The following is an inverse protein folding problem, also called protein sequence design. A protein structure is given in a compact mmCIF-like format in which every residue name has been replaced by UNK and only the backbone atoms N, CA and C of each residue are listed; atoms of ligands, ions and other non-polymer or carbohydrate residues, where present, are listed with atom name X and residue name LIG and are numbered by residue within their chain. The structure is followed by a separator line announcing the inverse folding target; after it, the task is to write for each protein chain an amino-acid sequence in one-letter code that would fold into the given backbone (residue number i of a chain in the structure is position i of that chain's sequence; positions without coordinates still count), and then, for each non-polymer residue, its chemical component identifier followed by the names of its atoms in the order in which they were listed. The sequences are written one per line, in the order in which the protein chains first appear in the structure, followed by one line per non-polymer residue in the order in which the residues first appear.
data_IF_383137714033
#
_entry.id   IF_383137714033
#
_cell.length_a   1.000
_cell.length_b   1.000
_cell.length_c   1.000
_cell.angle_alpha   90.00
_cell.angle_beta   90.00
_cell.angle_gamma   90.00
#
_symmetry.space_group_name_H-M   'P 1'
#
loop_
_entity.id
_entity.type
_entity.pdbx_description
1 polymer ?
#
# COMPACT_ATOMS: atom_id res chain seq x y z
N UNK A 1 83.56 -6.72 21.97
CA UNK A 1 84.57 -5.94 22.91
C UNK A 1 85.75 -5.95 22.24
N UNK A 2 86.31 -4.60 22.14
CA UNK A 2 87.53 -4.38 21.97
C UNK A 2 88.52 -4.18 22.90
N UNK A 3 89.35 -5.40 22.50
CA UNK A 3 90.42 -5.80 23.91
C UNK A 3 91.43 -4.49 23.66
N UNK A 4 91.53 -3.49 22.74
CA UNK A 4 92.75 -2.92 22.62
C UNK A 4 91.97 -1.55 22.01
N UNK A 5 91.73 -0.60 22.97
CA UNK A 5 91.36 0.94 23.12
C UNK A 5 92.18 1.92 22.57
N UNK A 6 92.84 2.72 21.34
CA UNK A 6 93.91 3.30 21.36
C UNK A 6 93.54 4.51 21.07
N UNK A 7 93.80 5.68 21.94
CA UNK A 7 93.24 7.51 21.44
C UNK A 7 94.53 7.67 20.60
N UNK A 8 93.88 8.41 20.24
CA UNK A 8 94.38 9.17 18.55
C UNK A 8 93.73 10.63 18.53
N UNK A 9 94.62 11.81 18.22
CA UNK A 9 94.47 12.84 17.91
C UNK A 9 94.03 13.60 16.69
N UNK A 10 93.30 14.08 15.87
CA UNK A 10 93.67 14.28 14.57
C UNK A 10 93.21 15.58 14.58
N UNK A 11 93.91 16.01 13.33
CA UNK A 11 94.17 17.73 13.48
C UNK A 11 94.08 18.11 11.89
N UNK A 12 92.95 18.86 11.46
CA UNK A 12 92.89 19.13 10.46
C UNK A 12 93.50 20.42 9.56
N UNK A 13 94.21 21.38 10.80
CA UNK A 13 95.24 21.93 10.75
C UNK A 13 96.78 21.36 10.40
N UNK A 14 96.57 20.28 10.41
CA UNK A 14 97.91 19.05 10.47
C UNK A 14 99.17 20.08 11.38
N UNK A 15 98.76 20.54 12.16
CA UNK A 15 99.84 21.30 13.23
C UNK A 15 100.14 20.25 14.16
N UNK A 16 99.48 19.56 15.15
CA UNK A 16 99.67 18.39 15.78
C UNK A 16 100.62 17.39 15.15
N UNK A 17 101.73 17.21 15.66
CA UNK A 17 103.09 16.31 15.12
C UNK A 17 103.23 15.14 15.64
N UNK A 18 102.78 14.46 16.05
CA UNK A 18 102.77 13.03 16.67
C UNK A 18 101.56 12.55 17.30
N UNK A 19 100.79 11.40 17.08
CA UNK A 19 100.15 10.16 17.73
C UNK A 19 100.88 8.78 18.22
N UNK A 20 100.70 8.58 18.96
CA UNK A 20 101.00 7.00 19.38
C UNK A 20 101.33 6.30 17.67
N UNK A 21 102.52 5.56 17.25
CA UNK A 21 102.51 3.94 16.31
C UNK A 21 101.04 3.35 16.90
N UNK A 22 100.57 2.87 15.87
CA UNK A 22 99.76 1.45 16.08
C UNK A 22 100.73 -0.03 15.44
N UNK A 23 100.57 -0.79 16.68
CA UNK A 23 101.13 -1.97 15.89
C UNK A 23 99.77 -3.16 15.88
N UNK A 24 100.09 -3.32 14.70
CA UNK A 24 99.16 -5.22 14.71
C UNK A 24 99.96 -6.39 14.26
N UNK A 25 99.30 -7.52 14.00
CA UNK A 25 99.73 -8.50 12.57
C UNK A 25 98.68 -8.87 11.85
N UNK A 26 99.10 -9.61 10.85
CA UNK A 26 98.23 -9.82 10.06
C UNK A 26 97.17 -10.63 11.09
N UNK A 27 96.43 -10.61 10.09
CA UNK A 27 94.99 -11.74 10.64
C UNK A 27 94.33 -11.17 11.99
N UNK A 28 94.81 -10.05 12.22
CA UNK A 28 93.69 -9.00 13.50
C UNK A 28 92.36 -8.67 12.68
N UNK A 29 91.61 -9.07 13.96
CA UNK A 29 89.62 -8.68 13.24
C UNK A 29 89.21 -8.18 14.67
N UNK A 30 88.55 -6.54 14.51
CA UNK A 30 87.74 -6.34 14.88
C UNK A 30 87.50 -6.52 16.42
N UNK A 31 89.06 -6.74 16.73
CA UNK A 31 89.40 -6.56 18.40
C UNK A 31 90.17 -5.27 18.85
N UNK A 32 90.51 -3.99 17.55
CA UNK A 32 91.61 -2.78 17.84
C UNK A 32 90.55 -1.94 17.39
N UNK A 33 90.46 -1.06 18.24
CA UNK A 33 89.43 0.20 18.34
C UNK A 33 89.96 1.17 18.48
N UNK A 34 90.57 2.57 17.33
CA UNK A 34 90.75 3.68 17.30
C UNK A 34 89.96 4.83 18.33
N UNK A 35 90.04 5.13 19.34
CA UNK A 35 89.53 6.58 19.84
C UNK A 35 89.81 7.69 19.23
N UNK A 36 88.84 8.54 18.27
CA UNK A 36 89.31 9.32 17.40
C UNK A 36 88.87 10.52 17.92
N UNK A 37 89.53 11.82 18.67
CA UNK A 37 89.38 12.68 19.20
C UNK A 37 90.02 13.71 17.66
N UNK A 38 89.12 15.01 16.63
CA UNK A 38 89.10 15.48 16.24
C UNK A 38 89.06 17.03 16.22
N UNK A 39 90.19 17.79 15.81
CA UNK A 39 90.37 19.15 16.51
C UNK A 39 90.65 19.88 15.14
N UNK A 40 90.67 21.45 14.99
CA UNK A 40 91.21 22.21 14.66
C UNK A 40 92.01 22.83 15.12
N UNK A 41 93.54 23.08 14.56
CA UNK A 41 94.50 24.34 15.50
C UNK A 41 95.23 25.79 14.37
N UNK A 42 93.94 25.90 13.26
CA UNK A 42 94.21 27.23 12.83
C UNK A 42 94.25 28.04 13.04
N UNK A 43 93.63 28.50 14.41
CA UNK A 43 93.73 29.44 15.71
C UNK A 43 94.31 29.16 16.39
N UNK A 44 95.42 29.86 17.57
CA UNK A 44 95.60 29.48 18.81
C UNK A 44 95.20 29.19 19.69
N UNK A 45 94.11 28.83 19.82
CA UNK A 45 93.20 27.80 21.07
C UNK A 45 92.46 26.16 20.17
N UNK A 46 92.87 25.38 20.44
CA UNK A 46 92.26 24.47 19.73
C UNK A 46 91.04 24.21 19.93
N UNK A 47 89.92 23.59 18.90
CA UNK A 47 89.06 24.23 18.46
C UNK A 47 88.62 22.97 18.66
N UNK A 48 87.25 22.37 19.45
CA UNK A 48 86.72 21.09 18.89
C UNK A 48 85.87 21.50 17.24
N UNK A 49 85.99 20.01 16.51
CA UNK A 49 85.66 20.17 15.35
C UNK A 49 84.08 19.53 15.39
N UNK A 50 82.69 20.14 15.34
CA UNK A 50 81.92 19.59 14.80
C UNK A 50 81.27 18.68 13.49
N UNK A 51 81.21 17.32 13.50
CA UNK A 51 81.19 16.27 12.62
C UNK A 51 79.35 16.25 12.11
N UNK A 52 78.92 16.52 12.73
CA UNK A 52 77.67 16.95 11.99
C UNK A 52 77.27 17.10 10.76
N UNK A 53 76.17 15.50 10.04
CA UNK A 53 76.43 15.82 8.39
C UNK A 53 77.07 15.57 7.95
N UNK A 54 78.65 15.02 8.49
CA UNK A 54 79.75 14.70 7.43
C UNK A 54 79.78 12.91 7.71
N UNK A 55 80.16 12.56 6.75
CA UNK A 55 80.62 11.27 6.44
C UNK A 55 82.15 11.13 6.39
N UNK A 56 82.24 10.01 7.87
CA UNK A 56 83.71 9.97 7.97
C UNK A 56 84.48 8.84 7.48
N UNK A 57 85.45 8.39 7.00
CA UNK A 57 86.31 7.65 5.79
C UNK A 57 87.82 7.42 6.52
N UNK A 58 87.40 6.25 7.02
CA UNK A 58 89.15 5.15 7.56
C UNK A 58 89.50 5.24 5.92
N UNK A 59 91.01 5.31 6.15
CA UNK A 59 91.62 5.39 4.35
C UNK A 59 93.11 4.95 5.14
N UNK A 60 93.63 4.24 4.21
CA UNK A 60 94.80 3.50 3.87
C UNK A 60 95.17 3.32 2.31
N UNK A 61 96.43 3.55 2.73
CA UNK A 61 96.91 3.08 1.51
C UNK A 61 98.22 2.18 1.21
N UNK A 62 98.02 0.70 1.02
CA UNK A 62 98.95 -0.33 0.52
C UNK A 62 100.42 -0.26 -0.05
N UNK A 63 101.92 -0.74 -0.10
CA UNK A 63 102.59 -0.31 -0.73
C UNK A 63 102.61 -0.94 -2.06
N UNK A 64 102.00 -1.81 -2.28
CA UNK A 64 101.20 -1.95 -4.02
C UNK A 64 100.48 -1.27 -5.03
N UNK A 65 100.33 0.13 -4.03
CA UNK A 65 99.29 1.54 -4.16
C UNK A 65 97.91 1.05 -4.51
N UNK A 66 97.42 0.09 -3.94
CA UNK A 66 96.16 -0.22 -3.58
C UNK A 66 95.16 0.33 -2.72
N UNK A 67 93.75 0.40 -2.48
CA UNK A 67 93.59 1.93 -1.42
C UNK A 67 92.64 1.25 -1.06
N UNK A 68 92.60 1.44 0.46
CA UNK A 68 90.97 0.91 1.72
C UNK A 68 90.53 1.89 2.33
N UNK A 69 89.32 1.77 2.10
CA UNK A 69 88.68 2.79 2.42
C UNK A 69 86.73 2.55 2.92
N UNK A 70 86.78 3.07 4.15
CA UNK A 70 85.50 2.50 4.72
C UNK A 70 85.08 3.38 5.54
N UNK A 71 83.64 3.67 6.38
CA UNK A 71 82.66 4.18 6.56
C UNK A 71 82.01 3.41 7.98
N UNK A 72 81.57 2.02 7.51
CA UNK A 72 80.50 1.01 7.85
C UNK A 72 81.13 0.72 9.38
N UNK A 73 82.38 1.14 9.89
CA UNK A 73 83.22 0.95 11.10
C UNK A 73 83.17 2.05 11.71
N UNK A 74 83.13 2.89 11.48
CA UNK A 74 82.95 4.40 12.29
C UNK A 74 81.39 4.37 13.41
N UNK A 75 81.87 4.02 14.91
CA UNK A 75 80.68 4.21 15.47
C UNK A 75 80.60 4.95 16.76
N UNK A 76 79.97 4.78 17.85
CA UNK A 76 80.04 5.72 18.77
C UNK A 76 80.19 6.95 18.89
N UNK A 77 79.69 7.63 17.53
CA UNK A 77 79.78 8.94 17.27
C UNK A 77 79.33 9.81 18.26
N UNK A 78 80.12 10.95 18.54
CA UNK A 78 79.24 11.99 19.09
C UNK A 78 80.36 13.50 18.51
N UNK A 79 79.05 13.88 17.65
CA UNK A 79 79.28 14.61 16.44
C UNK A 79 80.09 16.36 17.17
N UNK A 80 79.37 16.46 17.83
CA UNK A 80 79.35 17.85 18.77
C UNK A 80 80.57 17.99 19.41
N UNK A 81 81.03 16.52 19.74
CA UNK A 81 82.35 16.80 20.68
C UNK A 81 83.56 16.39 19.27
N UNK A 82 83.11 16.32 18.30
CA UNK A 82 84.35 16.10 17.26
C UNK A 82 85.06 14.21 17.55
N UNK A 83 84.57 13.59 18.07
CA UNK A 83 84.76 12.52 18.86
C UNK A 83 83.71 11.27 18.19
N UNK A 84 84.62 9.57 17.72
CA UNK A 84 84.14 9.51 17.46
C UNK A 84 85.20 7.54 17.59
N UNK A 85 84.37 6.38 17.51
CA UNK A 85 85.24 5.23 17.54
C UNK A 85 85.46 4.44 15.97
N UNK A 86 86.56 4.10 15.75
CA UNK A 86 86.93 3.35 14.58
C UNK A 86 87.18 2.10 14.95
N UNK A 87 86.70 1.04 14.63
CA UNK A 87 87.26 -0.69 14.62
C UNK A 87 88.06 -0.98 13.41
N UNK A 88 89.11 -0.97 13.28
CA UNK A 88 90.21 -1.83 12.52
C UNK A 88 89.30 -2.92 12.04
N UNK A 89 88.88 -3.29 11.06
CA UNK A 89 88.29 -4.54 10.00
C UNK A 89 89.57 -5.53 9.65
N UNK A 90 89.43 -6.55 9.24
CA UNK A 90 90.40 -7.36 9.24
C UNK A 90 90.63 -6.86 7.69
N UNK A 91 90.62 -6.33 6.53
CA UNK A 91 90.92 -5.45 5.95
C UNK A 91 92.13 -4.59 5.99
N UNK A 92 91.83 -4.27 7.35
CA UNK A 92 93.30 -3.45 7.27
C UNK A 92 94.80 -4.08 7.82
N UNK A 93 94.35 -5.13 8.02
CA UNK A 93 95.49 -6.29 8.68
C UNK A 93 95.70 -7.07 7.73
N UNK A 94 95.59 -7.26 6.71
CA UNK A 94 95.66 -8.06 5.30
C UNK A 94 96.94 -8.09 4.72
N UNK A 95 97.93 -7.27 4.68
CA UNK A 95 99.11 -7.15 4.79
C UNK A 95 100.39 -6.64 5.63
N UNK A 96 101.34 -7.65 5.42
CA UNK A 96 102.46 -6.88 6.41
C UNK A 96 103.22 -5.55 5.85
N UNK A 97 103.86 -4.27 6.99
CA UNK A 97 104.33 -3.54 6.45
C UNK A 97 103.98 -2.30 7.33
N UNK A 98 104.48 -0.99 6.93
CA UNK A 98 104.24 0.48 7.64
C UNK A 98 103.30 0.92 6.57
N UNK A 99 102.37 1.76 6.98
CA UNK A 99 101.22 2.14 6.25
C UNK A 99 100.64 3.38 7.01
N UNK A 100 100.63 4.51 6.01
CA UNK A 100 100.29 5.84 6.42
C UNK A 100 98.97 5.61 5.97
N UNK A 101 97.76 6.14 7.41
CA UNK A 101 96.66 5.98 7.57
C UNK A 101 96.23 7.61 7.89
N UNK A 102 94.81 7.72 7.54
CA UNK A 102 94.22 9.24 7.29
C UNK A 102 92.91 8.91 7.43
N UNK A 103 92.10 10.28 8.27
CA UNK A 103 90.44 9.77 8.32
C UNK A 103 90.34 11.06 7.00
N UNK A 104 89.66 10.70 6.04
CA UNK A 104 88.96 11.49 5.64
C UNK A 104 87.36 11.92 5.75
N UNK A 105 87.43 13.52 5.84
CA UNK A 105 85.86 13.62 6.16
C UNK A 105 85.14 14.21 4.76
N UNK A 106 84.03 14.28 4.52
CA UNK A 106 83.40 14.66 3.40
C UNK A 106 82.44 14.70 3.34
N UNK A 107 81.51 15.98 3.01
CA UNK A 107 80.38 16.90 3.00
C UNK A 107 79.90 17.04 1.82
N UNK A 108 78.20 16.27 1.84
CA UNK A 108 77.54 16.40 0.23
C UNK A 108 77.83 15.15 -0.35
N UNK A 109 76.39 15.11 -1.37
CA UNK A 109 76.19 13.59 -1.94
C UNK A 109 76.56 14.07 -2.96
N UNK A 110 76.58 15.05 -4.09
CA UNK A 110 76.42 15.52 -5.32
C UNK A 110 78.06 16.52 -5.59
N UNK A 111 78.29 17.25 -4.63
CA UNK A 111 79.96 18.01 -5.10
C UNK A 111 80.45 17.71 -3.79
N UNK A 112 81.53 16.80 -3.18
CA UNK A 112 82.23 16.41 -1.73
C UNK A 112 82.56 17.06 -1.96
N UNK A 113 82.57 17.62 -0.94
CA UNK A 113 83.90 19.11 -0.06
C UNK A 113 84.39 17.92 0.63
N UNK A 114 86.15 18.12 0.59
CA UNK A 114 86.91 16.97 1.23
C UNK A 114 87.60 17.70 2.09
N UNK A 115 88.30 16.61 3.73
CA UNK A 115 89.45 17.57 4.61
C UNK A 115 90.25 16.61 4.62
N UNK A 116 91.15 15.71 4.64
CA UNK A 116 91.99 14.96 5.06
C UNK A 116 92.52 15.22 6.48
N UNK A 117 92.73 14.42 7.54
CA UNK A 117 93.22 14.48 8.73
C UNK A 117 94.67 13.95 7.89
N UNK A 118 96.08 14.58 8.83
CA UNK A 118 97.05 14.63 9.01
C UNK A 118 97.58 12.90 9.24
N UNK A 119 98.19 11.97 8.52
CA UNK A 119 98.73 10.76 8.67
C UNK A 119 99.38 10.26 9.88
N UNK A 120 98.70 9.18 10.49
CA UNK A 120 99.39 8.45 11.25
C UNK A 120 100.09 6.83 10.98
N UNK A 121 100.58 6.55 11.70
CA UNK A 121 101.24 5.14 11.18
C UNK A 121 101.01 4.14 11.40
N UNK A 122 100.39 2.92 11.10
CA UNK A 122 99.77 2.06 11.61
C UNK A 122 100.93 0.76 10.54
N UNK A 123 101.64 0.27 12.06
CA UNK A 123 102.77 -1.11 11.61
C UNK A 123 102.37 -2.61 11.90
N UNK A 124 102.36 -3.15 10.80
CA UNK A 124 101.64 -4.60 10.63
C UNK A 124 102.99 -5.85 10.56
N UNK A 125 103.17 -6.49 11.55
CA UNK A 125 103.46 -7.57 11.74
C UNK A 125 103.30 -8.45 10.70
N UNK A 126 103.87 -9.71 9.98
CA UNK A 126 104.06 -11.10 9.33
C UNK A 126 103.50 -11.65 10.29
N UNK A 127 102.57 -12.10 10.22
CA UNK A 127 101.96 -13.67 11.12
C UNK A 127 102.85 -14.69 9.92
N UNK A 128 103.61 -15.41 11.04
CA UNK A 128 103.98 -16.95 10.18
C UNK A 128 103.09 -17.74 9.75
N UNK A 129 101.85 -17.66 9.80
CA UNK A 129 100.93 -18.64 9.53
C UNK A 129 99.59 -18.18 8.25
N UNK A 130 99.75 -16.68 8.17
CA UNK A 130 98.87 -15.84 7.65
C UNK A 130 99.16 -14.59 6.52
N UNK A 131 100.53 -14.72 5.33
CA UNK A 131 100.96 -14.02 4.57
C UNK A 131 100.37 -13.34 3.64
N UNK A 132 99.17 -13.33 3.21
CA UNK A 132 98.27 -12.21 2.78
C UNK A 132 96.53 -13.30 3.08
N UNK A 133 95.33 -11.79 3.33
CA UNK A 133 94.20 -12.26 3.13
C UNK A 133 93.34 -11.97 1.77
N UNK A 134 93.32 -12.80 1.27
CA UNK A 134 92.45 -12.76 0.19
C UNK A 134 90.70 -12.09 0.51
N UNK A 135 90.54 -10.74 0.21
CA UNK A 135 89.45 -9.98 -0.42
C UNK A 135 88.14 -11.21 -0.76
N UNK A 136 86.81 -10.89 -0.33
CA UNK A 136 85.80 -11.56 -1.15
C UNK A 136 85.46 -10.26 -1.90
N UNK A 137 85.15 -10.60 -3.27
CA UNK A 137 84.31 -9.34 -3.94
C UNK A 137 82.51 -9.38 -4.00
N UNK A 138 81.70 -8.48 -4.43
CA UNK A 138 80.67 -7.72 -4.64
C UNK A 138 79.64 -8.71 -4.67
N UNK A 139 79.57 -10.11 -4.99
CA UNK A 139 78.85 -10.68 -5.67
C UNK A 139 77.99 -11.53 -4.71
N UNK A 140 77.97 -11.73 -3.11
CA UNK A 140 77.28 -11.66 -2.26
C UNK A 140 76.05 -11.03 -2.05
N UNK A 141 76.11 -9.69 -2.04
CA UNK A 141 75.21 -8.78 -1.73
C UNK A 141 74.05 -8.80 -2.98
N UNK A 142 74.45 -9.04 -4.55
CA UNK A 142 73.71 -9.02 -5.19
C UNK A 142 72.81 -10.37 -5.35
N UNK A 143 72.90 -11.72 -4.86
CA UNK A 143 72.08 -13.08 -4.51
C UNK A 143 70.87 -12.47 -3.37
N UNK A 144 71.39 -12.09 -2.21
CA UNK A 144 70.38 -11.66 -1.52
C UNK A 144 69.44 -10.27 -2.17
N UNK A 145 70.07 -9.53 -2.68
CA UNK A 145 69.00 -8.79 -3.73
C UNK A 145 67.87 -9.35 -4.10
N UNK A 146 68.32 -10.10 -5.18
CA UNK A 146 67.45 -10.72 -6.23
C UNK A 146 66.49 -11.86 -5.10
N UNK A 147 67.20 -12.43 -4.04
CA UNK A 147 66.08 -13.13 -3.43
C UNK A 147 64.27 -12.35 -2.87
N UNK A 148 65.06 -11.08 -2.35
CA UNK A 148 63.76 -10.15 -2.20
C UNK A 148 62.90 -9.68 -3.20
N UNK A 149 63.50 -9.55 -4.48
CA UNK A 149 63.03 -8.76 -5.77
C UNK A 149 61.42 -10.16 -5.85
N UNK A 150 62.19 -10.99 -5.84
CA UNK A 150 61.37 -12.46 -6.43
C UNK A 150 59.73 -11.82 -5.23
N UNK A 151 60.41 -12.44 -3.96
CA UNK A 151 59.60 -12.38 -3.15
C UNK A 151 58.37 -11.45 -3.09
N UNK A 152 58.78 -10.20 -3.26
CA UNK A 152 57.82 -8.55 -3.60
C UNK A 152 57.06 -9.25 -4.72
N UNK A 153 57.56 -9.64 -5.75
CA UNK A 153 56.88 -10.07 -7.43
C UNK A 153 55.66 -11.00 -6.93
N UNK A 154 55.94 -12.04 -5.94
CA UNK A 154 55.33 -12.94 -5.80
C UNK A 154 53.97 -12.30 -4.63
N UNK A 155 54.22 -11.57 -4.25
CA UNK A 155 53.54 -10.83 -3.22
C UNK A 155 52.21 -9.84 -3.62
N UNK A 156 52.77 -9.54 -4.73
CA UNK A 156 52.17 -8.22 -5.98
C UNK A 156 50.83 -8.78 -6.42
N UNK A 157 51.57 -10.51 -7.40
CA UNK A 157 50.72 -11.24 -8.33
C UNK A 157 49.77 -11.79 -7.10
N UNK A 158 49.75 -11.91 -6.07
CA UNK A 158 48.18 -12.28 -4.61
C UNK A 158 47.91 -11.83 -4.84
N UNK A 159 47.88 -10.78 -4.53
CA UNK A 159 47.36 -9.18 -4.24
C UNK A 159 46.54 -8.95 -5.66
N UNK A 160 46.98 -8.78 -6.71
CA UNK A 160 46.61 -8.62 -7.98
C UNK A 160 45.39 -9.50 -8.43
N UNK A 161 45.86 -11.26 -8.04
CA UNK A 161 44.54 -12.00 -8.44
C UNK A 161 43.08 -12.06 -7.25
N UNK A 162 43.34 -11.47 -5.95
CA UNK A 162 42.33 -11.55 -5.12
C UNK A 162 41.56 -10.17 -5.88
N UNK A 163 42.07 -9.08 -5.78
CA UNK A 163 41.24 -8.12 -6.74
C UNK A 163 40.74 -8.39 -7.86
N UNK A 164 41.00 -8.93 -8.59
CA UNK A 164 40.64 -9.42 -9.85
C UNK A 164 39.73 -10.63 -9.86
N UNK A 165 39.47 -11.95 -8.61
CA UNK A 165 37.99 -12.19 -8.16
C UNK A 165 37.24 -11.28 -7.26
N UNK A 166 37.24 -10.52 -6.86
CA UNK A 166 35.98 -9.46 -6.32
C UNK A 166 35.65 -8.87 -7.04
N UNK A 167 36.80 -8.33 -8.50
CA UNK A 167 36.01 -7.61 -9.36
C UNK A 167 35.17 -8.32 -9.99
N UNK A 168 35.29 -9.92 -10.21
CA UNK A 168 34.18 -10.46 -10.90
C UNK A 168 32.76 -10.98 -10.04
N UNK A 169 33.11 -10.60 -9.01
CA UNK A 169 31.72 -11.02 -8.06
C UNK A 169 31.17 -9.45 -8.25
N UNK A 170 31.62 -8.29 -8.48
CA UNK A 170 31.04 -6.98 -8.34
C UNK A 170 30.14 -7.14 -9.94
N UNK A 171 30.83 -7.62 -10.88
CA UNK A 171 30.40 -7.61 -12.25
C UNK A 171 29.33 -8.14 -12.34
N UNK A 172 28.96 -9.53 -11.59
CA UNK A 172 28.03 -10.71 -11.86
C UNK A 172 26.81 -10.44 -10.99
N UNK A 173 26.93 -8.78 -10.00
CA UNK A 173 25.81 -8.19 -9.12
C UNK A 173 24.69 -7.13 -10.02
N UNK A 174 26.04 -6.64 -10.98
CA UNK A 174 25.51 -5.80 -11.52
C UNK A 174 24.82 -6.17 -12.72
N UNK A 175 25.26 -7.17 -13.46
CA UNK A 175 24.60 -7.77 -14.45
C UNK A 175 22.79 -8.17 -14.03
N UNK A 176 23.10 -8.84 -12.70
CA UNK A 176 21.54 -8.96 -11.86
C UNK A 176 20.72 -7.77 -11.68
N UNK A 177 21.03 -6.77 -11.58
CA UNK A 177 20.31 -5.56 -10.96
C UNK A 177 19.77 -5.22 -12.92
N UNK A 178 20.90 -5.11 -13.61
CA UNK A 178 20.22 -4.42 -15.07
C UNK A 178 18.89 -5.31 -15.31
N UNK A 179 19.06 -6.79 -15.26
CA UNK A 179 18.13 -7.91 -15.62
C UNK A 179 16.83 -7.11 -14.51
N UNK A 180 16.76 -7.05 -14.07
CA UNK A 180 15.57 -6.84 -12.91
C UNK A 180 15.20 -5.55 -13.22
N UNK A 181 15.85 -4.26 -13.48
CA UNK A 181 15.52 -3.03 -13.98
C UNK A 181 14.75 -3.26 -15.09
N UNK A 182 15.21 -3.69 -16.48
CA UNK A 182 14.65 -3.93 -17.27
C UNK A 182 13.34 -5.13 -17.14
N UNK A 183 12.76 -5.78 -16.60
CA UNK A 183 11.68 -6.42 -16.03
C UNK A 183 10.82 -5.39 -15.34
N UNK A 184 11.08 -4.49 -14.45
CA UNK A 184 10.36 -3.64 -14.44
C UNK A 184 9.71 -2.24 -15.36
N UNK A 185 10.67 -2.03 -16.14
CA UNK A 185 10.32 -0.75 -17.30
C UNK A 185 9.67 -1.54 -18.17
N UNK A 186 9.68 -2.62 -18.83
CA UNK A 186 9.17 -3.43 -19.31
C UNK A 186 7.93 -3.55 -18.87
N UNK A 187 7.33 -3.91 -17.58
CA UNK A 187 6.28 -3.95 -16.88
C UNK A 187 5.35 -2.25 -17.00
N UNK A 188 6.14 -1.35 -16.74
CA UNK A 188 5.37 0.04 -17.08
C UNK A 188 5.23 0.33 -18.33
N UNK A 189 5.62 -0.31 -19.61
CA UNK A 189 5.50 0.06 -20.37
C UNK A 189 4.80 -0.96 -21.60
N UNK A 190 4.39 -2.17 -20.62
CA UNK A 190 3.22 -2.82 -20.83
C UNK A 190 1.84 -2.42 -19.76
N UNK A 191 2.26 -1.40 -19.38
CA UNK A 191 0.92 -0.51 -18.54
C UNK A 191 0.26 -1.76 -16.94
N UNK A 192 0.93 -2.75 -16.74
CA UNK A 192 1.03 -3.75 -15.73
C UNK A 192 1.04 -2.65 -14.70
N UNK A 193 1.37 -1.63 -14.38
CA UNK A 193 1.55 -0.92 -12.99
C UNK A 193 1.28 0.04 -13.01
N UNK A 194 0.59 0.73 -11.78
CA UNK A 194 -0.55 2.36 -11.90
C UNK A 194 0.16 2.59 -10.57
N UNK A 195 -0.38 4.02 -10.83
CA UNK A 195 0.01 5.08 -9.20
C UNK A 195 -0.73 4.75 -8.14
N UNK A 196 -0.27 4.73 -7.34
CA UNK A 196 -0.95 4.69 -5.93
C UNK A 196 -1.82 6.36 -5.92
N UNK A 197 -1.78 7.36 -6.15
CA UNK A 197 -2.32 8.72 -6.20
C UNK A 197 -4.20 8.41 -7.44
N UNK A 198 -3.70 7.41 -8.12
CA UNK A 198 -4.59 7.36 -9.28
C UNK A 198 -5.87 6.43 -9.12
N UNK A 199 -5.47 5.94 -8.22
CA UNK A 199 -6.65 4.63 -7.54
C UNK A 199 -7.16 5.15 -6.17
N UNK A 200 -7.23 6.77 -5.93
CA UNK A 200 -7.71 7.04 -4.86
C UNK A 200 -9.59 6.78 -4.68
N UNK A 201 -9.77 6.89 -5.67
CA UNK A 201 -11.14 6.59 -6.15
C UNK A 201 -11.41 5.38 -6.46
N UNK A 202 -10.80 4.53 -6.75
CA UNK A 202 -11.09 3.26 -7.34
C UNK A 202 -11.98 1.94 -6.65
N UNK A 203 -12.95 1.17 -6.90
CA UNK A 203 -13.26 0.11 -6.50
C UNK A 203 -12.10 -0.53 -5.41
N UNK A 204 -12.06 -0.69 -3.70
CA UNK A 204 -10.68 -1.48 -2.91
C UNK A 204 -11.62 -2.79 -2.71
N UNK A 205 -12.38 -3.03 -3.29
CA UNK A 205 -13.17 -4.76 -3.07
C UNK A 205 -13.85 -4.90 -4.20
N UNK A 206 -13.34 -6.39 -4.75
CA UNK A 206 -13.53 -6.87 -5.45
C UNK A 206 -15.57 -7.72 -5.25
N UNK A 207 -16.08 -7.20 -6.46
CA UNK A 207 -17.38 -7.37 -6.30
C UNK A 207 -17.90 -9.31 -6.62
N UNK A 208 -16.95 -9.35 -7.74
CA UNK A 208 -16.69 -10.34 -8.60
C UNK A 208 -15.70 -11.12 -8.39
N UNK A 209 -15.77 -12.57 -9.06
CA UNK A 209 -14.66 -13.24 -8.91
C UNK A 209 -13.64 -12.80 -9.91
N UNK A 210 -12.97 -13.57 -10.71
CA UNK A 210 -11.70 -13.50 -10.89
C UNK A 210 -12.21 -13.73 -12.97
N UNK A 211 -12.92 -14.31 -13.32
CA UNK A 211 -13.98 -14.93 -14.38
C UNK A 211 -15.02 -13.87 -14.51
N UNK A 212 -15.33 -12.24 -13.49
CA UNK A 212 -16.21 -11.40 -13.99
C UNK A 212 -17.59 -12.23 -13.51
N UNK A 213 -17.32 -13.10 -12.58
CA UNK A 213 -18.63 -13.50 -12.29
C UNK A 213 -19.16 -13.73 -10.67
N UNK A 214 -20.15 -13.94 -10.27
CA UNK A 214 -20.97 -13.17 -9.32
C UNK A 214 -20.14 -14.70 -8.22
N UNK A 215 -19.64 -14.33 -6.84
CA UNK A 215 -18.94 -14.89 -6.13
C UNK A 215 -19.94 -16.19 -5.30
N UNK A 216 -18.91 -17.19 -5.51
CA UNK A 216 -19.54 -18.51 -4.47
C UNK A 216 -19.95 -18.01 -3.13
N UNK A 217 -21.45 -18.69 -2.45
CA UNK A 217 -21.80 -18.52 -1.21
C UNK A 217 -20.38 -18.88 -0.69
N UNK A 218 -20.00 -18.28 0.73
CA UNK A 218 -19.51 -18.94 1.77
C UNK A 218 -20.63 -20.06 2.35
N UNK A 219 -19.86 -21.28 3.11
CA UNK A 219 -20.81 -22.59 3.33
C UNK A 219 -21.13 -22.09 4.79
N UNK A 220 -22.39 -20.98 4.73
CA UNK A 220 -23.30 -20.44 6.26
C UNK A 220 -24.77 -20.84 6.38
N UNK A 221 -25.52 -20.80 8.17
CA UNK A 221 -26.57 -20.94 8.27
C UNK A 221 -27.46 -19.91 7.86
N UNK A 222 -27.12 -18.47 7.79
CA UNK A 222 -27.63 -17.29 7.66
C UNK A 222 -27.21 -16.34 7.04
N UNK A 223 -27.74 -15.70 5.69
CA UNK A 223 -27.52 -14.48 4.90
C UNK A 223 -26.61 -13.09 6.21
N UNK A 224 -27.34 -13.02 7.37
CA UNK A 224 -26.64 -12.04 7.93
C UNK A 224 -24.85 -12.46 8.15
N UNK A 225 -24.21 -13.52 7.67
CA UNK A 225 -23.00 -13.91 8.29
C UNK A 225 -22.32 -13.57 7.52
N UNK A 226 -22.81 -13.41 5.81
CA UNK A 226 -22.15 -13.01 4.91
C UNK A 226 -21.68 -11.39 5.21
N UNK A 227 -21.26 -10.90 5.67
CA UNK A 227 -20.84 -9.46 5.32
C UNK A 227 -19.77 -8.82 4.42
N UNK A 228 -19.33 -10.03 3.51
CA UNK A 228 -18.26 -9.60 2.75
C UNK A 228 -19.16 -8.94 1.75
N UNK A 229 -18.27 -7.54 1.37
CA UNK A 229 -19.05 -6.64 0.30
C UNK A 229 -18.77 -7.53 -1.25
N UNK A 230 -19.68 -7.91 -1.99
CA UNK A 230 -20.25 -8.27 -2.95
C UNK A 230 -21.22 -8.71 -3.73
N UNK A 231 -21.27 -9.31 -4.80
CA UNK A 231 -22.13 -10.71 -5.55
C UNK A 231 -21.78 -11.45 -5.71
N UNK A 232 -22.78 -12.39 -5.09
CA UNK A 232 -23.11 -14.03 -4.96
C UNK A 232 -24.00 -14.33 -5.63
N UNK A 233 -23.83 -15.67 -6.03
CA UNK A 233 -25.01 -16.48 -6.78
C UNK A 233 -25.23 -17.87 -5.34
N UNK A 234 -26.65 -17.37 -4.70
CA UNK A 234 -26.66 -18.36 -4.13
C UNK A 234 -27.48 -19.49 -4.48
N UNK A 235 -27.15 -20.84 -5.06
CA UNK A 235 -28.17 -21.48 -5.79
C UNK A 235 -29.20 -22.21 -4.76
N UNK A 236 -30.37 -23.12 -5.49
CA UNK A 236 -31.24 -23.24 -4.30
C UNK A 236 -30.66 -24.26 -3.39
N UNK A 237 -29.36 -25.31 -3.83
CA UNK A 237 -29.11 -26.14 -2.29
C UNK A 237 -28.62 -25.22 -1.52
N UNK A 238 -27.46 -24.50 -1.58
CA UNK A 238 -26.90 -23.03 -0.57
C UNK A 238 -27.83 -22.57 0.08
N UNK A 239 -29.48 -21.95 -0.79
CA UNK A 239 -30.51 -21.64 0.01
C UNK A 239 -31.08 -22.37 1.07
N UNK A 240 -31.57 -23.75 0.64
CA UNK A 240 -32.24 -24.50 1.63
C UNK A 240 -31.41 -24.77 2.90
N UNK A 241 -30.26 -24.01 3.40
CA UNK A 241 -29.58 -23.72 4.08
C UNK A 241 -29.83 -23.22 5.24
N UNK A 242 -30.27 -21.64 4.88
CA UNK A 242 -30.72 -20.68 5.13
C UNK A 242 -31.24 -20.36 5.49
N UNK A 243 -31.65 -19.71 7.27
CA UNK A 243 -32.72 -19.84 8.24
C UNK A 243 -33.06 -18.52 7.59
N UNK A 244 -32.76 -17.43 7.42
CA UNK A 244 -32.97 -16.27 7.28
C UNK A 244 -33.34 -15.71 6.02
N UNK A 245 -33.28 -16.56 5.20
CA UNK A 245 -33.68 -16.46 3.85
C UNK A 245 -34.95 -15.49 3.19
N UNK A 246 -35.03 -14.60 2.74
CA UNK A 246 -36.69 -13.99 2.55
C UNK A 246 -37.49 -15.25 1.55
N UNK A 247 -37.53 -15.54 1.13
CA UNK A 247 -38.05 -16.87 0.12
C UNK A 247 -37.29 -17.84 -0.19
N UNK A 248 -37.76 -19.14 -0.51
CA UNK A 248 -37.05 -19.58 -0.90
C UNK A 248 -36.84 -19.83 -2.41
N UNK A 249 -35.65 -20.97 -2.85
CA UNK A 249 -35.09 -20.84 -4.22
C UNK A 249 -34.08 -20.09 -4.01
N UNK A 250 -33.26 -20.11 -5.62
CA UNK A 250 -31.93 -19.63 -5.46
C UNK A 250 -32.14 -17.69 -5.71
N UNK A 251 -31.10 -17.18 -5.75
CA UNK A 251 -31.14 -15.56 -5.45
C UNK A 251 -29.71 -15.54 -6.01
N UNK A 252 -29.48 -14.25 -6.35
CA UNK A 252 -28.62 -13.20 -6.19
C UNK A 252 -28.50 -12.19 -4.86
N UNK A 253 -27.34 -12.81 -4.43
CA UNK A 253 -27.17 -11.47 -2.92
C UNK A 253 -26.55 -10.20 -3.89
N UNK A 254 -26.52 -9.39 -2.85
CA UNK A 254 -25.26 -8.38 -3.25
C UNK A 254 -25.31 -7.53 -2.00
N UNK A 255 -24.14 -7.46 -1.40
CA UNK A 255 -23.85 -6.54 -0.33
C UNK A 255 -22.96 -5.42 -0.46
N UNK A 256 -23.56 -4.61 -0.30
CA UNK A 256 -23.06 -3.38 -0.51
C UNK A 256 -22.39 -2.20 1.03
N UNK A 257 -21.63 -2.14 1.32
CA UNK A 257 -21.22 -1.25 2.17
C UNK A 257 -21.91 -0.04 2.99
N UNK A 258 -22.34 0.20 3.91
CA UNK A 258 -22.88 1.55 4.10
C UNK A 258 -21.30 2.66 3.77
N UNK A 259 -22.03 3.85 3.76
CA UNK A 259 -21.36 4.96 3.32
C UNK A 259 -20.75 5.80 4.72
N UNK A 260 -21.37 5.10 5.91
CA UNK A 260 -20.29 5.53 7.25
C UNK A 260 -20.55 3.94 7.89
N UNK A 261 -19.74 3.28 8.81
CA UNK A 261 -19.61 2.04 9.37
C UNK A 261 -19.26 1.36 8.76
N UNK A 262 -19.68 -0.11 9.49
CA UNK A 262 -18.92 -0.93 9.51
C UNK A 262 -20.24 -2.03 9.01
N UNK A 263 -21.63 -1.60 8.97
CA UNK A 263 -23.07 -2.01 8.49
C UNK A 263 -22.92 -2.25 6.49
N UNK A 264 -23.55 -3.50 6.38
CA UNK A 264 -23.98 -3.41 5.15
C UNK A 264 -25.72 -3.66 4.60
N UNK A 265 -25.72 -3.54 3.79
CA UNK A 265 -27.16 -3.39 2.97
C UNK A 265 -27.11 -4.25 2.25
N UNK A 266 -27.85 -5.67 2.38
CA UNK A 266 -27.81 -6.54 1.49
C UNK A 266 -29.19 -6.88 0.93
N UNK A 267 -29.13 -6.94 -0.47
CA UNK A 267 -30.48 -6.90 -1.62
C UNK A 267 -29.91 -8.69 -2.01
N UNK A 268 -31.49 -9.25 -1.81
CA UNK A 268 -31.47 -10.72 -2.36
C UNK A 268 -32.48 -10.61 -3.25
N UNK A 269 -31.92 -10.80 -4.70
CA UNK A 269 -32.88 -10.60 -6.14
C UNK A 269 -33.32 -12.32 -6.59
N UNK A 270 -34.41 -11.77 -6.48
CA UNK A 270 -35.06 -13.76 -7.38
C UNK A 270 -35.03 -13.42 -8.49
N UNK A 271 -34.93 -14.48 -9.50
CA UNK A 271 -35.02 -14.14 -10.57
C UNK A 271 -35.13 -15.24 -11.32
N UNK A 272 -36.61 -15.35 -12.33
CA UNK A 272 -37.29 -15.98 -13.59
C UNK A 272 -36.64 -15.04 -15.18
N UNK A 273 -36.56 -16.40 -15.64
CA UNK A 273 -36.50 -16.08 -16.93
C UNK A 273 -37.78 -16.28 -17.41
N UNK A 274 -38.99 -16.83 -17.69
CA UNK A 274 -40.25 -17.18 -17.77
C UNK A 274 -41.67 -16.77 -17.06
N UNK A 275 -41.32 -16.80 -15.69
CA UNK A 275 -42.08 -16.08 -14.93
C UNK A 275 -42.01 -14.29 -13.77
N UNK A 276 -42.60 -13.72 -14.83
CA UNK A 276 -42.40 -12.40 -14.19
C UNK A 276 -42.63 -12.33 -12.65
N UNK A 277 -43.71 -12.87 -12.40
CA UNK A 277 -44.44 -12.70 -10.98
C UNK A 277 -43.67 -13.75 -9.60
N UNK A 278 -42.40 -14.30 -10.53
CA UNK A 278 -40.89 -14.63 -9.35
C UNK A 278 -40.36 -14.07 -9.08
N UNK A 279 -40.21 -13.03 -10.19
CA UNK A 279 -38.96 -11.70 -9.87
C UNK A 279 -39.17 -11.23 -8.63
N UNK A 280 -38.47 -10.78 -7.36
CA UNK A 280 -38.78 -10.38 -6.40
C UNK A 280 -37.30 -9.97 -5.99
N UNK A 281 -38.04 -9.01 -5.19
CA UNK A 281 -36.08 -7.94 -4.39
C UNK A 281 -36.41 -7.54 -3.15
N UNK A 282 -35.74 -8.05 -2.35
CA UNK A 282 -35.69 -7.55 -1.16
C UNK A 282 -34.52 -6.93 -0.67
N UNK A 283 -34.53 -6.09 0.34
CA UNK A 283 -33.48 -6.05 1.23
C UNK A 283 -33.61 -5.64 2.64
N UNK A 284 -32.51 -5.49 3.67
CA UNK A 284 -32.55 -5.13 4.63
C UNK A 284 -31.20 -5.15 5.09
N UNK A 285 -30.83 -4.29 6.52
CA UNK A 285 -29.53 -4.01 7.20
C UNK A 285 -28.95 -5.07 7.62
N UNK A 286 -27.21 -5.39 7.84
CA UNK A 286 -26.61 -6.01 8.59
C UNK A 286 -25.76 -5.41 9.28
N UNK A 287 -25.75 -5.11 10.35
CA UNK A 287 -24.74 -4.39 11.41
C UNK A 287 -24.50 -5.16 12.96
N UNK A 288 -24.95 -3.92 13.80
CA UNK A 288 -24.83 -4.24 15.58
C UNK A 288 -26.16 -4.99 15.48
N UNK A 289 -26.94 -4.86 14.53
CA UNK A 289 -28.05 -5.52 14.87
C UNK A 289 -28.69 -6.04 13.25
N UNK A 290 -29.79 -7.14 12.96
CA UNK A 290 -30.47 -7.47 11.54
C UNK A 290 -31.58 -7.08 11.55
N UNK A 291 -32.06 -6.14 10.30
CA UNK A 291 -33.55 -5.99 10.34
C UNK A 291 -33.69 -6.86 9.94
N UNK A 292 -35.55 -6.75 9.56
CA UNK A 292 -36.45 -7.93 8.99
C UNK A 292 -36.33 -7.54 7.41
N UNK A 293 -36.41 -8.51 6.73
CA UNK A 293 -36.77 -7.84 5.19
C UNK A 293 -37.28 -6.99 5.12
N UNK A 294 -37.28 -6.38 3.81
CA UNK A 294 -38.37 -5.57 3.25
C UNK A 294 -38.16 -5.92 1.60
N UNK A 295 -39.75 -5.88 0.81
CA UNK A 295 -39.69 -6.25 -0.32
C UNK A 295 -39.81 -5.09 -0.95
N UNK A 296 -39.28 -4.70 -2.23
CA UNK A 296 -39.84 -4.20 -2.92
C UNK A 296 -41.50 -4.04 -3.52
N UNK A 297 -41.73 -2.66 -4.16
CA UNK A 297 -42.88 -3.23 -4.97
C UNK A 297 -42.71 -3.73 -6.20
N UNK A 298 -43.48 -4.92 -6.58
CA UNK A 298 -43.47 -5.30 -7.66
C UNK A 298 -44.59 -5.03 -8.82
N UNK A 299 -43.85 -5.12 -10.28
CA UNK A 299 -45.45 -4.04 -11.24
C UNK A 299 -46.62 -5.06 -11.08
N UNK A 300 -46.72 -6.66 -10.88
CA UNK A 300 -47.73 -7.19 -10.39
C UNK A 300 -48.12 -6.88 -9.16
N UNK A 301 -47.57 -6.53 -7.91
CA UNK A 301 -48.18 -6.00 -6.54
C UNK A 301 -49.28 -4.92 -6.82
N UNK A 302 -48.58 -3.83 -8.01
CA UNK A 302 -48.74 -2.28 -7.97
C UNK A 302 -50.14 -2.59 -9.27
N UNK A 303 -49.87 -3.45 -9.95
CA UNK A 303 -51.32 -4.18 -10.50
C UNK A 303 -52.75 -3.87 -9.56
N UNK A 304 -52.18 -4.94 -8.83
CA UNK A 304 -53.14 -5.70 -8.26
C UNK A 304 -53.50 -4.48 -7.18
N UNK A 305 -53.08 -3.82 -6.90
CA UNK A 305 -53.32 -2.74 -6.16
C UNK A 305 -54.21 -1.57 -6.80
N UNK A 306 -54.05 -1.22 -7.76
CA UNK A 306 -55.08 -0.62 -8.59
C UNK A 306 -56.04 -1.24 -9.35
N UNK A 307 -56.36 -2.92 -9.18
CA UNK A 307 -57.35 -3.40 -10.00
C UNK A 307 -58.22 -3.40 -8.80
N UNK A 308 -57.64 -3.50 -7.18
CA UNK A 308 -58.69 -3.63 -6.19
C UNK A 308 -58.98 -2.45 -5.94
N UNK A 309 -58.21 -1.18 -6.14
CA UNK A 309 -59.03 0.23 -5.64
C UNK A 309 -59.96 0.46 -6.90
N UNK A 310 -59.91 0.24 -8.57
CA UNK A 310 -60.46 0.10 -9.28
C UNK A 310 -62.28 -0.64 -9.04
N UNK A 311 -61.88 -1.70 -8.69
CA UNK A 311 -63.35 -2.42 -8.22
C UNK A 311 -63.96 -1.93 -6.86
N UNK A 312 -63.28 -1.53 -5.95
CA UNK A 312 -63.62 -0.74 -4.97
C UNK A 312 -64.30 0.43 -5.01
N UNK A 313 -64.23 0.66 -6.56
CA UNK A 313 -64.65 2.12 -6.65
C UNK A 313 -65.66 2.18 -7.22
N UNK A 314 -65.93 1.30 -8.57
CA UNK A 314 -66.96 0.67 -9.39
C UNK A 314 -68.20 0.11 -8.14
N UNK A 315 -67.63 -0.64 -6.93
CA UNK A 315 -68.55 -0.98 -6.08
C UNK A 315 -69.08 0.12 -5.61
N UNK A 316 -68.74 0.90 -4.82
CA UNK A 316 -69.14 2.32 -4.04
C UNK A 316 -70.08 3.16 -5.18
N UNK A 317 -69.80 3.57 -6.21
CA UNK A 317 -70.16 3.97 -7.02
C UNK A 317 -71.83 2.96 -7.48
N UNK A 318 -71.74 1.71 -7.63
CA UNK A 318 -72.84 1.25 -7.84
C UNK A 318 -74.15 0.98 -6.74
N UNK A 319 -73.66 1.29 -5.26
CA UNK A 319 -74.33 1.30 -4.14
C UNK A 319 -74.98 2.40 -4.51
N UNK A 320 -74.67 3.24 -4.73
CA UNK A 320 -74.96 4.72 -4.49
C UNK A 320 -76.18 4.81 -5.83
N UNK A 321 -76.06 4.51 -6.98
CA UNK A 321 -76.69 4.42 -7.70
C UNK A 321 -77.80 3.45 -9.23
N UNK A 322 -77.52 2.44 -8.08
CA UNK A 322 -78.48 1.20 -8.73
C UNK A 322 -80.03 1.98 -9.28
N UNK A 323 -80.18 1.63 -10.31
CA UNK A 323 -81.56 2.08 -10.74
C UNK A 323 -82.11 0.55 -10.95
N UNK A 324 -83.37 0.62 -10.28
CA UNK A 324 -83.84 -0.78 -10.58
C UNK A 324 -85.02 -1.24 -11.92
N UNK A 325 -85.06 -0.03 -12.77
CA UNK A 325 -85.57 0.24 -13.99
C UNK A 325 -86.92 0.51 -13.35
N UNK A 326 -88.04 0.84 -13.91
CA UNK A 326 -89.44 0.87 -13.89
C UNK A 326 -90.63 -0.29 -13.87
N UNK A 327 -90.70 -0.73 -12.75
CA UNK A 327 -91.10 -1.70 -12.36
C UNK A 327 -93.16 -1.01 -12.01
N UNK A 328 -94.26 -2.71 -12.50
CA UNK A 328 -95.45 -2.63 -12.26
C UNK A 328 -96.19 -1.91 -10.77
N UNK A 329 -96.55 -1.17 -10.55
CA UNK A 329 -96.99 -0.78 -9.71
C UNK A 329 -98.44 -1.97 -9.12
N UNK A 330 -98.17 -2.66 -8.48
CA UNK A 330 -99.66 -3.37 -8.41
C UNK A 330 -100.49 -3.06 -7.00
N UNK A 331 -102.19 -2.85 -7.88
CA UNK A 331 -103.10 -2.31 -7.16
C UNK A 331 -103.45 -2.94 -6.69
N UNK A 332 -104.58 -2.48 -5.64
CA UNK A 332 -105.17 -3.24 -5.01
C UNK A 332 -106.92 -2.78 -5.44
N UNK A 333 -107.59 -4.19 -4.68
CA UNK A 333 -109.36 -4.07 -5.26
C UNK A 333 -109.66 -2.58 -4.97
N UNK A 334 -110.36 -1.66 -6.18
CA UNK A 334 -111.14 -0.81 -5.75
C UNK A 334 -109.90 0.45 -7.11
N UNK A 335 -109.16 0.04 -7.16
CA UNK A 335 -108.22 0.65 -7.98
C UNK A 335 -107.89 0.08 -9.60
N UNK A 336 -107.44 0.61 -10.32
CA UNK A 336 -107.26 0.23 -11.92
C UNK A 336 -105.69 1.25 -12.34
N UNK A 337 -105.45 1.16 -13.33
CA UNK A 337 -104.30 1.50 -14.16
C UNK A 337 -105.19 2.28 -15.42
N UNK A 338 -104.74 3.63 -15.50
CA UNK A 338 -105.33 4.47 -16.36
C UNK A 338 -104.36 4.18 -17.44
N UNK A 339 -104.62 5.64 -18.74
CA UNK A 339 -103.74 5.19 -19.70
C UNK A 339 -102.36 5.28 -19.81
N UNK A 340 -101.80 5.73 -18.42
CA UNK A 340 -100.61 5.58 -17.94
C UNK A 340 -100.14 4.53 -17.21
N UNK A 341 -99.59 3.45 -17.38
CA UNK A 341 -99.26 1.98 -15.99
C UNK A 341 -98.73 2.86 -15.27
N UNK A 342 -99.08 2.89 -14.15
CA UNK A 342 -98.18 3.21 -12.83
C UNK A 342 -97.31 2.37 -12.52
N UNK A 343 -96.42 3.02 -11.77
CA UNK A 343 -94.93 2.13 -11.79
C UNK A 343 -94.40 2.69 -10.90
N UNK A 344 -93.29 1.90 -10.05
CA UNK A 344 -92.52 3.22 -9.34
C UNK A 344 -90.66 2.13 -9.94
N UNK A 345 -89.67 3.14 -8.86
CA UNK A 345 -88.48 2.46 -9.13
C UNK A 345 -87.62 2.89 -7.81
N UNK A 346 -86.24 2.72 -8.22
CA UNK A 346 -85.81 3.04 -6.89
C UNK A 346 -84.06 3.35 -7.57
N UNK A 347 -83.61 4.43 -7.29
CA UNK A 347 -82.17 4.92 -7.96
C UNK A 347 -81.49 5.18 -6.39
N UNK A 348 -80.60 4.07 -6.35
CA UNK A 348 -79.84 4.34 -5.01
C UNK A 348 -80.89 4.33 -3.82
N UNK A 349 -81.27 5.64 -2.57
CA UNK A 349 -81.92 5.26 -1.93
C UNK A 349 -82.92 6.04 -2.36
N UNK A 350 -83.29 6.39 -3.19
CA UNK A 350 -84.78 7.36 -3.51
C UNK A 350 -85.70 6.39 -4.10
N UNK A 351 -86.85 6.23 -3.80
CA UNK A 351 -87.88 5.53 -4.70
C UNK A 351 -88.40 6.78 -5.37
N UNK A 352 -89.69 6.62 -6.61
CA UNK A 352 -89.91 7.38 -7.53
C UNK A 352 -91.44 6.58 -7.77
N UNK A 353 -92.35 7.35 -8.56
CA UNK A 353 -93.32 6.84 -8.78
C UNK A 353 -94.30 7.85 -9.97
N UNK A 354 -94.76 6.61 -11.29
CA UNK A 354 -95.15 7.05 -12.36
C UNK A 354 -96.24 6.46 -12.50
N UNK A 355 -97.34 7.50 -13.58
CA UNK A 355 -98.37 6.47 -14.03
C UNK A 355 -99.88 7.57 -13.58
N UNK A 356 -100.73 6.89 -13.49
CA UNK A 356 -102.38 7.40 -13.69
C UNK A 356 -102.93 6.08 -12.98
N UNK A 357 -103.21 6.52 -11.84
CA UNK A 357 -104.46 5.55 -11.25
C UNK A 357 -105.79 6.09 -11.16
N UNK A 358 -106.82 5.39 -11.77
CA UNK A 358 -108.10 5.27 -11.58
C UNK A 358 -109.12 4.55 -10.77
N UNK A 359 -110.14 5.30 -10.26
CA UNK A 359 -109.95 4.98 -8.76
C UNK A 359 -112.20 4.46 -8.77
N UNK A 360 -112.65 3.26 -8.41
CA UNK A 360 -113.88 3.20 -8.39
C UNK A 360 -114.21 3.91 -7.80
N UNK A 361 -115.61 4.54 -8.65
CA UNK A 361 -116.66 5.09 -7.98
C UNK A 361 -116.13 6.49 -7.00
N UNK A 362 -115.04 7.03 -7.47
CA UNK A 362 -114.60 8.46 -6.51
C UNK A 362 -114.02 8.05 -5.13
N UNK A 363 -113.61 6.87 -4.59
CA UNK A 363 -112.82 6.24 -3.14
C UNK A 363 -111.69 6.69 -3.34
N UNK A 364 -111.29 6.77 -1.41
CA UNK A 364 -110.21 6.81 -1.09
C UNK A 364 -109.65 5.72 -0.77
N UNK A 365 -108.60 5.72 0.19
CA UNK A 365 -108.00 4.50 0.78
C UNK A 365 -106.75 3.94 -0.45
N UNK A 366 -106.08 3.22 0.82
CA UNK A 366 -104.79 2.46 0.73
C UNK A 366 -104.77 1.86 -1.08
N UNK A 367 -104.13 2.24 -2.38
CA UNK A 367 -104.12 1.59 -3.40
C UNK A 367 -102.93 0.81 -3.93
N UNK A 368 -101.62 0.99 -2.94
CA UNK A 368 -100.87 -0.04 -3.64
C UNK A 368 -100.26 -0.02 -2.07
N UNK A 369 -98.81 -1.41 -1.91
CA UNK A 369 -98.18 -1.32 -0.74
C UNK A 369 -96.48 -1.59 -1.62
N UNK A 370 -95.35 -0.44 -1.39
CA UNK A 370 -94.43 -0.84 -1.87
C UNK A 370 -93.61 -2.07 -1.05
N UNK A 371 -92.80 -2.91 -1.67
CA UNK A 371 -92.20 -3.97 -1.30
C UNK A 371 -91.28 -3.81 -0.33
N UNK A 372 -90.59 -4.48 0.42
CA UNK A 372 -89.58 -4.00 1.49
C UNK A 372 -88.40 -3.48 0.33
N UNK A 373 -87.59 -2.64 0.87
CA UNK A 373 -86.90 -1.94 0.17
C UNK A 373 -87.17 -1.00 -0.78
N UNK A 374 -88.27 -0.52 -0.79
CA UNK A 374 -89.04 0.60 -0.95
C UNK A 374 -89.77 1.44 -0.63
N UNK A 375 -89.66 0.45 1.02
CA UNK A 375 -90.71 1.77 1.75
C UNK A 375 -89.86 2.96 2.20
N UNK A 376 -90.15 3.88 2.61
CA UNK A 376 -90.03 5.09 3.21
C UNK A 376 -89.13 4.73 4.75
N UNK A 377 -88.40 5.20 4.84
CA UNK A 377 -87.58 5.02 5.99
C UNK A 377 -87.82 6.22 6.77
N UNK A 378 -88.74 7.07 6.54
CA UNK A 378 -89.33 8.24 7.36
C UNK A 378 -90.33 7.49 8.55
N UNK A 379 -90.59 7.58 9.78
CA UNK A 379 -91.25 7.84 10.74
C UNK A 379 -92.64 7.88 10.95
N UNK A 380 -93.12 8.87 10.01
CA UNK A 380 -94.40 9.68 9.68
C UNK A 380 -94.56 9.34 8.22
N UNK A 381 -96.10 10.29 8.26
CA UNK A 381 -97.06 9.81 7.04
C UNK A 381 -96.29 10.35 6.21
N UNK A 382 -95.95 10.44 4.80
CA UNK A 382 -94.96 11.48 3.94
C UNK A 382 -96.59 11.92 3.07
N UNK A 383 -96.64 13.10 2.55
CA UNK A 383 -97.87 14.05 2.22
C UNK A 383 -97.63 14.21 1.16
N UNK A 384 -97.56 13.82 -0.36
CA UNK A 384 -97.33 14.62 -1.99
C UNK A 384 -98.71 14.94 -2.41
N UNK A 385 -98.66 16.48 -2.62
CA UNK A 385 -99.76 16.74 -3.57
C UNK A 385 -100.29 16.21 -4.70
N UNK A 386 -100.73 15.46 -5.61
CA UNK A 386 -100.61 14.85 -6.31
C UNK A 386 -101.75 15.66 -7.63
N UNK A 387 -101.21 16.16 -8.84
CA UNK A 387 -102.99 16.51 -9.78
C UNK A 387 -103.95 15.00 -10.13
N UNK A 388 -104.97 15.85 -10.51
CA UNK A 388 -105.35 14.77 -10.76
C UNK A 388 -106.18 14.90 -12.29
N UNK A 389 -106.36 14.25 -12.77
CA UNK A 389 -106.82 14.04 -14.38
C UNK A 389 -108.12 14.73 -14.58
N UNK A 390 -108.24 15.99 -14.62
CA UNK A 390 -109.39 16.54 -14.70
C UNK A 390 -108.78 18.15 -14.89
N UNK A 391 -109.90 19.11 -15.84
CA UNK A 391 -109.75 19.98 -16.39
C UNK A 391 -110.21 21.44 -15.60
N UNK A 392 -110.80 20.58 -13.87
CA UNK A 392 -111.15 21.88 -13.38
C UNK A 392 -110.14 22.60 -12.41
N UNK A 393 -110.12 23.43 -12.39
CA UNK A 393 -109.39 24.48 -11.00
C UNK A 393 -108.83 23.92 -9.60
N UNK A 394 -107.68 23.94 -9.19
CA UNK A 394 -107.18 22.81 -8.02
C UNK A 394 -107.87 21.85 -7.97
N UNK A 395 -107.62 21.06 -9.12
CA UNK A 395 -108.16 19.96 -8.89
C UNK A 395 -106.82 18.90 -8.80
N UNK A 396 -106.37 18.15 -7.19
CA UNK A 396 -105.66 18.11 -6.38
C UNK A 396 -106.00 16.59 -5.90
N UNK A 397 -104.90 15.75 -5.38
CA UNK A 397 -105.06 14.90 -4.65
C UNK A 397 -104.16 14.44 -3.62
N UNK A 398 -104.03 14.28 -2.39
CA UNK A 398 -103.16 14.15 -1.22
C UNK A 398 -103.08 12.45 -1.05
N UNK A 399 -101.61 12.29 -1.32
CA UNK A 399 -101.51 10.72 -1.51
C UNK A 399 -100.48 10.49 0.15
N UNK A 400 -100.67 9.79 0.83
CA UNK A 400 -99.46 9.83 1.87
C UNK A 400 -98.74 8.15 1.41
N UNK A 401 -97.79 8.30 1.47
CA UNK A 401 -96.39 7.17 1.79
C UNK A 401 -96.11 6.85 3.17
N UNK A 402 -96.65 5.53 3.54
CA UNK A 402 -96.48 5.21 4.98
C UNK A 402 -95.29 4.34 5.35
N UNK A 403 -94.88 3.98 6.79
CA UNK A 403 -93.86 3.67 6.82
C UNK A 403 -93.83 2.43 6.88
N UNK A 404 -95.09 1.55 6.72
CA UNK A 404 -95.52 0.12 6.58
C UNK A 404 -95.46 -0.61 5.08
N UNK A 405 -94.97 1.06 3.75
CA UNK A 405 -95.20 0.62 2.86
C UNK A 405 -96.41 1.08 1.41
N UNK A 406 -97.45 1.30 2.64
CA UNK A 406 -98.46 1.20 2.18
C UNK A 406 -98.81 3.02 1.34
N UNK A 407 -99.50 2.87 0.53
CA UNK A 407 -99.84 4.10 -0.67
C UNK A 407 -101.24 4.45 -0.58
N UNK A 408 -101.10 5.48 0.58
CA UNK A 408 -102.62 5.68 -0.02
C UNK A 408 -103.25 7.05 -0.81
N UNK A 409 -104.44 6.98 -1.02
CA UNK A 409 -104.94 8.00 -1.41
C UNK A 409 -105.79 8.86 -0.35
N UNK A 410 -105.83 9.94 0.58
CA UNK A 410 -106.41 9.95 1.68
C UNK A 410 -107.75 11.15 1.30
N UNK A 411 -107.37 11.89 -0.02
CA UNK A 411 -108.22 13.10 -0.37
C UNK A 411 -108.25 13.41 -1.68
N UNK A 412 -108.71 13.80 -2.18
CA UNK A 412 -108.93 14.14 -3.59
C UNK A 412 -110.25 15.25 -4.03
N UNK A 413 -109.92 15.99 -5.12
CA UNK A 413 -111.05 17.29 -5.30
C UNK A 413 -111.81 16.95 -6.04
N UNK A 414 -111.71 15.80 -6.86
CA UNK A 414 -113.05 15.86 -7.91
C UNK A 414 -112.73 14.04 -7.72
N UNK A 415 -113.65 13.51 -8.59
CA UNK A 415 -113.65 11.78 -8.76
C UNK A 415 -113.38 11.41 -10.03
N UNK A 416 -111.95 11.98 -10.23
CA UNK A 416 -111.25 11.79 -12.04
C UNK A 416 -110.16 10.92 -10.79
N UNK A 417 -109.23 10.34 -11.80
CA UNK A 417 -108.04 9.42 -11.52
C UNK A 417 -106.56 10.79 -11.34
N UNK A 418 -105.58 9.99 -10.58
CA UNK A 418 -104.51 10.72 -9.92
C UNK A 418 -103.09 10.25 -10.81
N UNK A 419 -102.54 11.68 -10.52
CA UNK A 419 -100.92 11.40 -11.29
C UNK A 419 -99.63 10.84 -10.32
N UNK A 420 -99.17 9.87 -10.08
CA UNK A 420 -98.47 9.70 -9.50
C UNK A 420 -97.03 10.48 -10.35
N UNK A 421 -96.97 10.96 -10.75
CA UNK A 421 -95.57 11.48 -11.34
C UNK A 421 -95.47 12.78 -10.18
N UNK A 422 -93.93 12.80 -9.68
CA UNK A 422 -93.93 14.07 -8.35
C UNK A 422 -94.22 13.38 -7.05
N UNK A 423 -94.41 12.08 -7.06
CA UNK A 423 -94.07 11.38 -5.54
C UNK A 423 -92.56 10.69 -6.08
N UNK A 424 -92.13 11.20 -4.65
CA UNK A 424 -91.06 10.96 -4.27
C UNK A 424 -90.11 10.56 -3.01
N UNK A 425 -89.42 9.89 -2.26
CA UNK A 425 -88.78 9.83 -0.91
C UNK A 425 -87.81 9.03 -0.93
N UNK A 426 -87.14 8.96 0.11
CA UNK A 426 -85.98 7.92 0.57
C UNK A 426 -85.92 6.87 1.44
N UNK A 427 -85.09 5.73 1.01
CA UNK A 427 -85.12 4.58 1.51
C UNK A 427 -84.15 4.25 2.67
N UNK A 428 -83.58 4.77 3.04
CA UNK A 428 -82.18 5.27 4.00
C UNK A 428 -82.14 5.56 5.75
#
# INVERSE_FOLDING_TARGET
MALRNIPIVVDLNRAVRSNQEIWGRVGDNGLMTLNVGVIDTSDSTKKVVDLTGLTIYFTLVYPDGTYFRDSLNVTSRNDKLGTFDYTLTANCFAQAGVFDCHFRIEKGATTKLRSGTRDFTLTIEADGLQDNIAMPDFASDIDQLNADIQAAIAESQAQLNDALADLAKVSANVDTAIVKADAVVASINANQVVKITDTANWQKAKLTNDAGVAKAPPDVTTLAEITEQGSFYINSTAAAKLTDAPLTGGFRLENNRLISGVGIEQHARYFSTTNASALRHFFRYVGASVTAWREYETTTGAQAKADAAQANAIQFVNTKFTDSGWLPLPLKTGFTAGSSTPQYRKIGTLVMYRGLVIRTSGGTGVFSTAPAGYRTSDPYLEGFVVGQQSSAAGASGLVYVKPSGDVELVAATNATGIWLSGISYYTD
#
